data_IF_745727628137
#
_entry.id   IF_745727628137
#
_cell.length_a   1.000
_cell.length_b   1.000
_cell.length_c   1.000
_cell.angle_alpha   90.00
_cell.angle_beta   90.00
_cell.angle_gamma   90.00
#
_symmetry.space_group_name_H-M   'P 1'
#
loop_
_entity.id
_entity.type
_entity.pdbx_description
1 polymer ?
#
# COMPACT_ATOMS: atom_id res chain seq x y z
N UNK A 1 7.67 -15.64 13.26
CA UNK A 1 8.16 -15.00 12.15
C UNK A 1 7.87 -13.74 11.75
N UNK A 2 9.12 -12.77 11.74
CA UNK A 2 8.99 -11.45 10.82
C UNK A 2 8.06 -11.33 10.46
N UNK A 3 7.20 -10.21 10.09
CA UNK A 3 5.92 -9.56 9.10
C UNK A 3 7.15 -9.65 8.03
N UNK A 4 6.74 -9.43 6.77
CA UNK A 4 7.50 -9.57 5.59
C UNK A 4 7.52 -7.39 4.92
N UNK A 5 6.60 -7.34 5.90
CA UNK A 5 6.47 -5.49 5.88
C UNK A 5 6.67 -4.91 7.41
N UNK A 6 7.26 -4.16 7.19
CA UNK A 6 7.22 -3.34 8.85
C UNK A 6 6.03 -2.61 8.93
N UNK A 7 5.56 -2.05 10.15
CA UNK A 7 4.12 -1.68 10.58
C UNK A 7 4.79 -0.24 9.88
N UNK A 8 5.37 0.41 9.87
CA UNK A 8 6.07 1.88 9.56
C UNK A 8 5.98 1.78 7.64
N UNK A 9 6.35 0.90 7.36
CA UNK A 9 6.50 0.93 6.34
C UNK A 9 4.78 0.85 5.58
N UNK A 10 3.69 -0.37 6.38
CA UNK A 10 2.84 -0.08 6.20
C UNK A 10 1.56 0.98 5.72
N UNK A 11 2.02 1.80 7.03
CA UNK A 11 1.20 3.04 7.68
C UNK A 11 1.68 3.85 6.58
N UNK A 12 2.66 4.01 6.14
CA UNK A 12 3.19 5.45 5.21
C UNK A 12 2.55 4.65 3.06
N UNK A 13 2.32 3.58 3.43
CA UNK A 13 2.03 3.22 2.15
C UNK A 13 0.19 2.79 2.01
N UNK A 14 0.18 3.07 3.05
CA UNK A 14 -1.64 3.11 3.25
C UNK A 14 -2.03 4.87 3.55
N UNK A 15 -1.32 5.49 3.86
CA UNK A 15 -1.54 6.70 4.05
C UNK A 15 -1.69 7.09 2.78
N UNK A 16 -0.82 7.08 1.82
CA UNK A 16 -0.18 7.11 0.44
C UNK A 16 -1.19 6.94 -0.68
N UNK A 17 -1.98 5.56 -0.46
CA UNK A 17 -3.06 5.28 -1.10
C UNK A 17 -4.37 5.58 -0.90
N UNK A 18 -4.24 6.20 0.28
CA UNK A 18 -5.16 6.85 0.93
C UNK A 18 -5.50 8.53 0.59
N UNK A 19 -4.36 8.98 0.13
CA UNK A 19 -4.49 10.30 -0.15
C UNK A 19 -4.36 10.60 -1.74
N UNK A 20 -4.38 9.44 -2.40
CA UNK A 20 -4.13 9.39 -3.68
C UNK A 20 -4.71 10.17 -4.51
N UNK A 21 -4.37 10.40 -5.87
CA UNK A 21 -5.02 11.61 -6.95
C UNK A 21 -6.27 10.87 -7.38
N UNK A 22 -7.28 11.27 -7.70
CA UNK A 22 -8.54 10.50 -8.75
C UNK A 22 -7.87 10.16 -9.65
N UNK A 23 -6.81 10.02 -10.44
CA UNK A 23 -6.42 9.57 -11.78
C UNK A 23 -5.23 8.39 -11.15
N UNK A 24 -4.82 7.51 -10.06
CA UNK A 24 -4.38 6.69 -9.56
C UNK A 24 -5.03 6.07 -9.11
N UNK A 25 -4.49 4.50 -9.54
CA UNK A 25 -4.72 3.64 -8.97
C UNK A 25 -4.29 3.13 -7.49
N UNK A 26 -4.80 2.07 -7.04
CA UNK A 26 -4.33 1.26 -6.25
C UNK A 26 -3.49 0.07 -6.54
N UNK A 27 -3.50 -0.19 -7.30
CA UNK A 27 -2.66 -1.10 -8.24
C UNK A 27 -1.08 -0.03 -8.25
N UNK A 28 -1.18 0.70 -9.10
CA UNK A 28 0.12 1.73 -9.27
C UNK A 28 0.60 2.10 -8.28
N UNK A 29 0.25 2.52 -7.21
CA UNK A 29 0.96 2.61 -5.83
C UNK A 29 1.34 1.33 -5.44
N UNK A 30 0.64 0.29 -5.37
CA UNK A 30 0.89 -1.36 -4.68
C UNK A 30 2.58 -1.33 -6.02
N UNK A 31 2.44 -1.18 -7.30
CA UNK A 31 3.25 -1.68 -7.89
C UNK A 31 4.82 -0.81 -7.68
N UNK A 32 4.62 0.70 -7.11
CA UNK A 32 5.63 1.58 -7.39
C UNK A 32 6.31 1.27 -5.74
N UNK A 33 5.76 0.91 -4.92
CA UNK A 33 6.55 0.28 -3.52
C UNK A 33 7.01 -1.02 -3.11
N UNK A 34 6.34 -2.05 -4.56
CA UNK A 34 6.76 -3.37 -4.40
C UNK A 34 5.68 -4.36 -4.09
N UNK A 35 4.51 -4.08 -3.43
CA UNK A 35 3.47 -4.56 -2.83
C UNK A 35 2.73 -5.14 -3.91
N UNK A 36 2.28 -6.26 -3.60
CA UNK A 36 0.84 -6.91 -4.25
C UNK A 36 -0.27 -6.31 -4.11
N UNK A 37 -1.54 -5.51 -5.70
CA UNK A 37 -2.19 -5.10 -4.90
C UNK A 37 -3.33 -5.20 -4.09
N UNK A 38 -3.64 -6.89 -3.65
CA UNK A 38 -4.37 -7.69 -2.96
C UNK A 38 -4.22 -6.93 -1.21
N UNK A 39 -3.06 -7.29 -1.19
CA UNK A 39 -1.75 -6.91 0.36
C UNK A 39 -2.06 -5.31 0.57
N UNK A 40 -2.16 -4.40 -0.59
CA UNK A 40 -2.39 -2.69 0.12
C UNK A 40 -3.82 -2.81 0.15
N UNK A 41 -4.84 -4.02 -0.36
CA UNK A 41 -6.22 -3.86 -0.31
C UNK A 41 -6.32 -4.18 0.69
N UNK A 42 -5.82 -5.23 1.48
CA UNK A 42 -6.34 -5.44 2.84
C UNK A 42 -5.47 -4.91 4.16
N UNK A 43 -4.51 -4.02 3.84
CA UNK A 43 -3.58 -3.17 4.60
C UNK A 43 -4.94 -1.59 5.02
N UNK A 44 -5.55 -1.60 3.67
CA UNK A 44 -6.95 -0.44 3.71
C UNK A 44 -7.97 -0.53 4.72
N UNK A 45 -8.20 -1.84 4.69
CA UNK A 45 -9.76 -1.81 5.12
C UNK A 45 -9.51 -1.83 6.58
#
# INVERSE_FOLDING_TARGET
MPEPYPKEFRDDVVRVARDRESGVTIEQIAKDFGVHPMTLQKWMR
#
